data_IF_994078254334
#
_entry.id   IF_994078254334
#
_cell.length_a   1.000
_cell.length_b   1.000
_cell.length_c   1.000
_cell.angle_alpha   90.00
_cell.angle_beta   90.00
_cell.angle_gamma   90.00
#
_symmetry.space_group_name_H-M   'P 1'
#
loop_
_entity.id
_entity.type
_entity.pdbx_description
1 polymer ?
#
# COMPACT_ATOMS: atom_id res chain seq x y z
N UNK A 1 11.76 -13.75 13.12
CA UNK A 1 11.25 -12.85 12.11
C UNK A 1 10.59 -11.92 12.74
N UNK A 2 10.83 -10.54 12.29
CA UNK A 2 9.45 -9.44 13.32
C UNK A 2 8.58 -9.31 12.09
N UNK A 3 7.43 -8.42 12.68
CA UNK A 3 6.35 -8.33 11.53
C UNK A 3 6.80 -7.52 10.48
N UNK A 4 7.71 -7.17 11.06
CA UNK A 4 8.22 -5.66 9.81
C UNK A 4 9.10 -6.49 8.92
N UNK A 5 9.72 -7.45 9.35
CA UNK A 5 11.00 -8.40 8.68
C UNK A 5 9.61 -8.98 7.36
N UNK A 6 8.71 -9.81 7.89
CA UNK A 6 7.06 -10.50 7.12
C UNK A 6 7.02 -9.35 6.34
N UNK A 7 6.85 -8.17 6.68
CA UNK A 7 6.02 -7.38 6.27
C UNK A 7 6.90 -6.95 4.52
N UNK A 8 8.42 -6.91 5.17
CA UNK A 8 9.32 -6.32 4.01
C UNK A 8 9.55 -7.84 2.44
N UNK A 9 9.31 -9.03 3.57
CA UNK A 9 9.23 -10.29 3.00
C UNK A 9 7.79 -10.28 1.51
N UNK A 10 7.06 -10.29 2.22
CA UNK A 10 5.77 -10.05 1.22
C UNK A 10 5.71 -9.13 0.55
N UNK A 11 5.92 -7.98 1.06
CA UNK A 11 5.74 -6.64 -0.23
C UNK A 11 7.10 -6.50 -1.24
N UNK A 12 7.61 -7.42 -1.44
CA UNK A 12 8.73 -7.39 -2.43
C UNK A 12 7.94 -7.81 -3.81
N UNK A 13 7.09 -8.71 -3.55
CA UNK A 13 6.26 -8.73 -5.01
C UNK A 13 5.10 -9.66 -4.72
N UNK A 14 4.02 -8.81 -4.12
CA UNK A 14 2.52 -9.28 -3.58
C UNK A 14 1.84 -9.90 -4.53
N UNK A 15 2.43 -10.26 -5.46
CA UNK A 15 1.97 -11.12 -6.77
C UNK A 15 2.31 -12.39 -6.43
N UNK A 16 3.31 -13.02 -6.05
CA UNK A 16 3.84 -14.13 -5.68
C UNK A 16 3.38 -14.61 -4.15
N UNK A 17 2.36 -13.92 -3.36
CA UNK A 17 2.08 -14.76 -2.27
C UNK A 17 0.55 -14.82 -2.31
N UNK A 18 0.06 -15.85 -1.94
CA UNK A 18 -1.68 -15.84 -1.60
C UNK A 18 -2.09 -15.23 -0.41
N UNK A 19 -3.16 -14.94 -0.58
CA UNK A 19 -4.06 -13.87 0.38
C UNK A 19 -4.30 -14.53 1.81
N UNK A 20 -3.89 -15.55 1.80
CA UNK A 20 -3.94 -16.10 3.72
C UNK A 20 -2.46 -15.97 3.79
N UNK A 21 -1.52 -15.43 3.29
CA UNK A 21 -0.01 -15.39 4.22
C UNK A 21 -0.32 -14.34 4.71
N UNK A 22 -1.18 -13.12 4.32
CA UNK A 22 -1.39 -12.06 5.01
C UNK A 22 -2.05 -12.41 6.37
N UNK A 23 -2.20 -12.64 7.06
CA UNK A 23 -2.55 -13.50 8.29
C UNK A 23 -1.32 -13.00 9.34
N UNK A 24 -0.29 -13.29 8.55
CA UNK A 24 1.12 -13.80 8.72
C UNK A 24 1.45 -12.41 9.66
N UNK A 25 1.07 -11.29 8.99
CA UNK A 25 1.22 -10.04 9.18
C UNK A 25 0.52 -8.89 9.60
N UNK A 26 -1.24 -8.97 9.18
CA UNK A 26 -2.19 -8.05 9.80
C UNK A 26 -2.94 -9.17 10.66
N UNK A 27 -3.38 -8.19 11.94
CA UNK A 27 -4.02 -9.00 12.34
C UNK A 27 -6.12 -8.72 12.20
N UNK A 28 -6.65 -9.58 12.71
CA UNK A 28 -7.85 -10.00 12.73
C UNK A 28 -8.62 -8.68 12.47
N UNK A 29 -8.37 -7.67 13.16
CA UNK A 29 -8.94 -6.84 13.12
C UNK A 29 -8.12 -5.60 12.29
N UNK A 30 -7.64 -5.56 11.37
CA UNK A 30 -6.76 -4.76 11.02
C UNK A 30 -7.48 -3.71 9.82
N UNK A 31 -7.06 -2.33 10.34
CA UNK A 31 -7.74 -0.70 9.62
C UNK A 31 -6.73 -0.74 8.34
N UNK A 32 -7.01 -0.97 7.01
CA UNK A 32 -6.41 -0.63 6.17
C UNK A 32 -7.19 0.15 5.15
N UNK A 33 -5.99 1.52 4.87
CA UNK A 33 -6.56 2.39 4.11
C UNK A 33 -5.46 2.79 2.95
N UNK A 34 -6.27 3.05 2.19
CA UNK A 34 -5.76 3.53 0.92
C UNK A 34 -5.86 4.48 0.23
N UNK A 35 -5.71 5.55 -1.25
CA UNK A 35 -5.75 6.86 -1.47
C UNK A 35 -7.79 5.96 -2.33
N UNK A 36 -7.64 4.82 -2.67
CA UNK A 36 -9.22 4.39 -3.05
C UNK A 36 -9.99 4.43 -2.41
N UNK A 37 -9.64 3.73 -1.09
CA UNK A 37 -11.00 3.18 -0.28
C UNK A 37 -10.02 2.48 1.32
N UNK A 38 -11.25 2.63 2.17
CA UNK A 38 -10.70 1.60 3.58
C UNK A 38 -11.37 0.42 3.63
N UNK A 39 -10.26 -0.33 4.31
CA UNK A 39 -10.90 -1.87 4.46
C UNK A 39 -10.73 -1.79 5.86
N UNK A 40 -11.71 -2.99 6.20
CA UNK A 40 -11.68 -2.95 8.27
C UNK A 40 -11.91 -4.84 8.18
N UNK A 41 -10.99 -5.13 8.99
CA UNK A 41 -10.50 -6.49 9.10
C UNK A 41 -9.81 -7.60 7.97
N UNK A 42 -9.35 -8.57 8.67
CA UNK A 42 -8.35 -9.16 7.44
C UNK A 42 -9.03 -9.78 5.90
N UNK A 43 -10.58 -9.96 6.27
CA UNK A 43 -11.04 -10.87 5.37
C UNK A 43 -11.40 -9.54 4.18
N UNK A 44 -11.36 -8.62 4.27
CA UNK A 44 -11.62 -7.31 3.12
C UNK A 44 -10.75 -7.12 2.40
N UNK A 45 -9.41 -7.17 3.72
CA UNK A 45 -7.82 -7.01 2.79
C UNK A 45 -7.51 -7.89 1.90
N UNK A 46 -7.60 -9.10 2.46
CA UNK A 46 -7.89 -10.70 1.72
C UNK A 46 -8.30 -10.50 0.15
N UNK A 47 -9.77 -9.77 0.25
CA UNK A 47 -10.36 -9.75 -1.12
C UNK A 47 -9.96 -8.76 -1.91
N UNK A 48 -9.41 -7.49 -1.45
CA UNK A 48 -8.79 -6.75 -2.02
C UNK A 48 -7.46 -6.75 -2.65
N UNK A 49 -6.58 -7.93 -1.98
CA UNK A 49 -5.36 -8.40 -2.50
C UNK A 49 -5.12 -9.22 -3.70
N UNK A 50 -6.45 -10.16 -3.12
CA UNK A 50 -7.09 -11.58 -4.41
C UNK A 50 -7.77 -10.52 -5.62
N UNK A 51 -8.17 -9.51 -5.33
CA UNK A 51 -8.48 -8.82 -6.31
C UNK A 51 -7.58 -8.06 -7.60
N UNK A 52 -6.79 -7.91 -6.64
CA UNK A 52 -5.26 -6.95 -6.61
C UNK A 52 -4.70 -8.17 -8.42
N UNK A 53 -4.59 -9.26 -7.49
CA UNK A 53 -3.94 -10.49 -8.20
C UNK A 53 -4.63 -10.78 -9.64
N UNK A 54 -5.99 -10.46 -9.61
CA UNK A 54 -6.77 -11.12 -10.87
C UNK A 54 -6.14 -10.06 -12.41
N UNK A 55 -5.47 -8.85 -11.91
CA UNK A 55 -5.29 -7.79 -12.74
C UNK A 55 -3.53 -7.51 -13.10
N UNK A 56 -3.29 -7.96 -11.65
CA UNK A 56 -1.55 -7.70 -12.05
C UNK A 56 -0.99 -8.86 -12.26
N UNK A 57 0.17 -9.06 -13.00
CA UNK A 57 0.92 -9.93 -13.65
C UNK A 57 2.53 -10.19 -12.29
N UNK A 58 2.49 -8.36 -11.67
CA UNK A 58 3.72 -8.19 -10.63
C UNK A 58 3.38 -7.07 -9.76
N UNK A 59 3.39 -6.76 -8.82
CA UNK A 59 3.17 -5.92 -7.63
C UNK A 59 4.60 -5.56 -6.98
N UNK A 60 5.81 -5.09 -7.33
CA UNK A 60 7.03 -5.35 -6.00
C UNK A 60 7.37 -3.96 -5.94
N UNK A 61 7.53 -3.96 -4.55
CA UNK A 61 7.73 -2.88 -3.59
C UNK A 61 9.51 -2.69 -3.36
N UNK A 62 9.80 -1.86 -3.80
CA UNK A 62 11.61 -1.15 -3.85
C UNK A 62 11.22 -0.54 -2.45
N UNK A 63 11.45 -0.93 -0.45
CA UNK A 63 11.60 -0.55 0.42
C UNK A 63 12.73 0.32 0.28
N UNK A 64 12.84 1.89 0.47
CA UNK A 64 14.14 2.53 -0.03
C UNK A 64 14.55 2.61 2.04
N UNK A 65 13.53 2.45 2.90
CA UNK A 65 14.34 3.02 4.65
C UNK A 65 12.35 2.78 5.08
N UNK A 66 12.80 2.25 6.40
CA UNK A 66 12.05 2.25 7.36
C UNK A 66 12.09 3.12 8.94
N UNK A 67 11.03 4.11 9.61
CA UNK A 67 11.68 4.29 10.40
C UNK A 67 10.46 4.01 11.51
N UNK A 68 11.69 3.67 12.29
CA UNK A 68 10.41 3.54 13.59
C UNK A 68 10.20 5.54 14.67
N UNK A 69 8.80 4.98 14.96
CA UNK A 69 8.75 6.09 16.14
C UNK A 69 8.48 5.99 16.93
N UNK A 70 8.33 7.01 17.96
CA UNK A 70 8.24 7.29 19.01
C UNK A 70 6.85 7.85 19.60
N UNK A 71 5.97 7.45 20.14
CA UNK A 71 4.07 8.14 20.31
C UNK A 71 3.85 7.48 21.90
N UNK A 72 3.11 9.18 22.19
CA UNK A 72 2.85 8.90 23.28
C UNK A 72 2.37 7.36 24.01
N UNK A 73 1.66 7.62 25.37
CA UNK A 73 1.47 6.17 26.36
C UNK A 73 0.01 5.44 26.03
N UNK A 74 -0.44 6.73 25.36
CA UNK A 74 -2.24 6.18 25.40
C UNK A 74 -2.22 5.63 23.50
N UNK A 75 -2.52 4.36 23.83
CA UNK A 75 -2.61 3.16 22.39
C UNK A 75 -4.14 3.51 21.77
N UNK A 76 -4.26 3.56 20.25
CA UNK A 76 -5.27 3.86 19.48
C UNK A 76 -5.05 3.15 18.41
N UNK A 77 -5.99 2.35 17.66
CA UNK A 77 -5.47 1.67 16.26
C UNK A 77 -4.94 2.46 15.36
N UNK A 78 -5.33 3.74 15.39
CA UNK A 78 -4.19 4.69 14.83
C UNK A 78 -3.08 5.10 14.90
N UNK A 79 -2.21 4.58 16.03
CA UNK A 79 -1.22 4.94 16.24
C UNK A 79 0.01 4.63 15.57
N UNK A 80 0.90 5.02 14.92
CA UNK A 80 1.78 4.59 14.26
C UNK A 80 3.44 4.34 14.83
N UNK A 81 4.09 3.16 14.60
CA UNK A 81 4.98 2.83 15.18
C UNK A 81 5.73 2.96 14.12
N UNK A 82 5.55 2.70 12.82
CA UNK A 82 6.54 2.40 12.13
C UNK A 82 6.05 3.42 10.57
N UNK A 83 7.18 3.83 9.69
CA UNK A 83 6.75 4.93 8.45
C UNK A 83 7.68 4.27 7.60
N UNK A 84 7.17 3.30 6.61
CA UNK A 84 7.95 2.58 5.36
C UNK A 84 8.02 3.72 3.74
N UNK A 85 9.28 3.78 3.36
CA UNK A 85 8.90 4.73 1.93
C UNK A 85 9.33 3.35 1.41
N UNK A 86 8.86 3.92 -0.29
CA UNK A 86 9.16 2.44 -0.84
C UNK A 86 8.46 3.50 -2.50
N UNK A 87 9.02 2.64 -3.32
CA UNK A 87 8.94 2.56 -5.07
C UNK A 87 8.21 1.57 -5.53
N UNK A 88 6.96 1.61 -6.29
CA UNK A 88 5.97 0.65 -6.63
C UNK A 88 6.08 0.29 -8.16
N UNK A 89 6.63 -1.25 -8.38
CA UNK A 89 6.43 -1.13 -10.02
C UNK A 89 5.18 -2.13 -10.38
N UNK A 90 4.09 -1.86 -10.29
CA UNK A 90 3.15 -2.60 -11.01
C UNK A 90 2.92 -3.26 -12.25
N UNK A 91 2.90 -3.80 -12.74
CA UNK A 91 2.53 -4.39 -14.27
C UNK A 91 1.49 -5.49 -14.34
N UNK A 92 0.80 -4.66 -15.42
CA UNK A 92 -0.77 -5.20 -15.46
C UNK A 92 -0.56 -6.54 -16.75
N UNK A 93 -1.31 -7.69 -16.03
CA UNK A 93 -1.52 -8.66 -17.18
C UNK A 93 -2.47 -8.36 -18.56
N UNK A 94 -3.29 -7.29 -19.11
CA UNK A 94 -3.89 -7.33 -20.05
C UNK A 94 -2.88 -6.30 -21.06
N UNK A 95 -2.20 -5.44 -21.07
CA UNK A 95 -1.65 -4.62 -21.63
C UNK A 95 -0.25 -4.53 -21.21
N UNK A 96 0.09 -5.31 -20.41
CA UNK A 96 1.91 -5.54 -19.76
C UNK A 96 2.71 -3.86 -19.40
N UNK A 97 1.31 -3.06 -19.40
CA UNK A 97 1.51 -1.54 -18.97
C UNK A 97 2.12 -1.85 -16.90
N UNK A 98 3.03 -0.64 -17.14
CA UNK A 98 3.89 -0.93 -16.55
C UNK A 98 3.66 0.49 -15.45
N UNK A 99 3.49 0.38 -14.75
CA UNK A 99 3.27 1.93 -13.25
C UNK A 99 4.06 1.94 -12.30
N UNK A 100 4.70 2.78 -12.60
CA UNK A 100 6.08 2.77 -11.59
C UNK A 100 5.70 4.38 -10.17
N UNK A 101 5.58 4.27 -8.93
CA UNK A 101 5.00 5.42 -8.24
C UNK A 101 5.79 5.00 -7.20
N UNK A 102 6.01 6.27 -6.41
CA UNK A 102 6.60 6.33 -4.85
C UNK A 102 5.64 6.51 -3.83
N UNK A 103 5.68 6.20 -3.18
CA UNK A 103 4.35 6.26 -2.08
C UNK A 103 5.04 5.89 -0.44
N UNK A 104 4.10 6.12 0.74
CA UNK A 104 4.81 5.77 1.72
C UNK A 104 3.54 5.31 2.68
N UNK A 105 3.70 3.85 3.67
CA UNK A 105 2.95 3.56 4.16
C UNK A 105 3.55 4.10 6.06
N UNK A 106 2.23 4.27 6.35
CA UNK A 106 2.09 4.08 8.04
C UNK A 106 1.45 3.04 8.62
N UNK A 107 2.53 2.21 9.44
CA UNK A 107 2.25 1.08 10.01
C UNK A 107 1.71 1.17 11.89
N UNK A 108 0.95 0.90 12.53
CA UNK A 108 0.88 0.41 13.72
C UNK A 108 1.00 -0.95 14.24
N UNK A 109 1.83 -1.23 14.70
CA UNK A 109 2.30 -2.37 15.20
C UNK A 109 1.32 -2.68 16.62
N UNK A 110 0.95 -3.71 16.82
CA UNK A 110 0.63 -4.09 18.34
C UNK A 110 0.88 -6.01 18.00
N UNK A 111 1.12 -6.31 19.05
CA UNK A 111 1.58 -7.66 19.61
C UNK A 111 2.35 -8.45 18.31
N UNK A 112 2.98 -8.23 17.48
CA UNK A 112 3.84 -8.90 16.36
C UNK A 112 2.81 -8.95 15.11
N UNK A 113 1.84 -8.06 15.44
CA UNK A 113 0.88 -7.47 14.09
C UNK A 113 0.87 -6.59 13.73
N UNK A 114 0.55 -6.07 12.60
CA UNK A 114 0.04 -4.71 12.00
C UNK A 114 -1.52 -5.09 12.23
N UNK A 115 -1.93 -3.59 12.87
CA UNK A 115 -3.44 -2.88 13.40
C UNK A 115 -3.72 -2.12 12.62
N UNK A 116 -2.96 -1.62 12.13
CA UNK A 116 -3.25 -0.29 11.51
C UNK A 116 -1.95 0.18 9.91
N UNK A 117 -2.46 0.22 8.75
CA UNK A 117 -1.73 0.31 7.70
C UNK A 117 -2.70 1.53 6.53
N UNK A 118 -1.53 2.30 6.81
CA UNK A 118 -2.46 3.54 6.12
C UNK A 118 -0.82 4.09 4.51
N UNK A 119 -1.66 4.14 3.47
CA UNK A 119 -0.62 4.27 2.26
C UNK A 119 -0.97 5.31 1.95
N UNK A 120 0.01 6.56 1.13
CA UNK A 120 -0.41 7.81 1.22
C UNK A 120 0.40 7.69 -0.87
N UNK A 121 -0.20 7.98 -1.30
CA UNK A 121 0.48 7.79 -2.66
C UNK A 121 -0.15 8.45 -3.71
N UNK A 122 -0.02 9.25 -4.92
CA UNK A 122 -0.88 9.94 -5.94
C UNK A 122 -1.54 9.52 -6.55
N UNK A 123 -2.64 9.75 -6.16
CA UNK A 123 -4.12 8.70 -6.82
C UNK A 123 -4.09 8.94 -8.44
N UNK A 124 -3.82 10.47 -8.64
CA UNK A 124 -3.89 10.90 -10.11
C UNK A 124 -2.59 10.26 -10.86
N UNK A 125 -1.86 10.29 -9.86
CA UNK A 125 -0.21 9.43 -10.89
C UNK A 125 -0.75 8.17 -10.84
N UNK A 126 -1.27 7.15 -9.83
CA UNK A 126 -2.20 5.60 -9.99
C UNK A 126 -2.68 5.50 -10.94
N UNK A 127 -3.90 5.79 -10.96
CA UNK A 127 -4.85 5.99 -11.59
C UNK A 127 -5.06 6.74 -12.74
N UNK A 128 -5.73 8.16 -12.52
CA UNK A 128 -6.19 9.34 -13.42
C UNK A 128 -5.33 9.56 -14.86
N UNK A 129 -4.03 9.61 -14.46
CA UNK A 129 -3.13 9.63 -15.10
C UNK A 129 -2.67 8.82 -16.63
N UNK A 130 -3.29 7.57 -16.13
CA UNK A 130 -3.26 6.85 -17.29
C UNK A 130 -5.08 6.77 -18.26
N UNK A 131 -5.92 6.92 -18.03
CA UNK A 131 -6.74 7.63 -18.87
C UNK A 131 -6.84 8.73 -19.69
N UNK A 132 -6.63 8.50 -21.29
CA UNK A 132 -6.15 9.44 -22.27
C UNK A 132 -6.24 11.20 -21.82
N UNK A 133 -7.90 10.99 -21.59
CA UNK A 133 -8.54 12.44 -21.34
C UNK A 133 -8.18 12.91 -20.30
N UNK A 134 -8.84 11.96 -19.34
CA UNK A 134 -8.55 12.20 -17.99
C UNK A 134 -7.40 12.13 -16.95
N UNK A 135 -6.56 11.89 -17.69
CA UNK A 135 -5.00 12.07 -17.45
C UNK A 135 -4.30 13.52 -17.70
N UNK A 136 -4.62 13.55 -18.83
CA UNK A 136 -4.58 15.25 -19.52
C UNK A 136 -5.30 16.15 -18.70
N UNK A 137 -6.32 16.10 -18.25
CA UNK A 137 -7.05 17.26 -16.99
C UNK A 137 -6.31 17.45 -16.10
N UNK A 138 -6.29 16.30 -15.68
CA UNK A 138 -5.26 16.21 -14.37
C UNK A 138 -4.01 16.48 -14.77
N UNK A 139 -3.16 16.62 -15.15
CA UNK A 139 -1.30 16.81 -15.43
C UNK A 139 -2.04 18.27 -15.73
N UNK A 140 -2.89 18.69 -16.31
CA UNK A 140 -3.27 20.12 -16.70
C UNK A 140 -3.33 21.57 -15.12
N UNK A 141 -4.10 20.61 -14.81
CA UNK A 141 -4.33 21.00 -13.03
C UNK A 141 -3.53 21.01 -12.12
N UNK A 142 -2.66 20.04 -12.11
CA UNK A 142 -1.67 20.10 -11.58
C UNK A 142 -0.42 20.75 -12.18
N UNK A 143 -0.12 21.35 -13.17
CA UNK A 143 0.32 22.23 -13.44
C UNK A 143 -0.02 23.41 -13.12
N UNK A 144 -1.13 24.25 -13.58
CA UNK A 144 -1.71 25.33 -12.91
C UNK A 144 -1.03 25.69 -11.39
N UNK A 145 -1.31 24.41 -10.43
CA UNK A 145 -1.18 24.69 -9.30
C UNK A 145 0.08 24.61 -8.81
N UNK A 146 1.18 24.45 -9.56
CA UNK A 146 2.25 24.37 -9.34
C UNK A 146 3.37 25.89 -9.95
N UNK A 147 2.61 26.73 -10.37
CA UNK A 147 2.99 27.96 -10.74
C UNK A 147 3.07 29.11 -9.95
#
# INVERSE_FOLDING_TARGET
MDVIERFCKIYTDICQISPAELESIYANDILFIDPITTHRGINEVKDYFANLLTQAQSCQFDIANIFTCSYNSSQSQSDVSHVVNWTMTLVLKNNAKVITLDGTTQLGVNNDRIIYHKDYYDLGEMVYEHVPILGFIIKKIKGKLAK
#
